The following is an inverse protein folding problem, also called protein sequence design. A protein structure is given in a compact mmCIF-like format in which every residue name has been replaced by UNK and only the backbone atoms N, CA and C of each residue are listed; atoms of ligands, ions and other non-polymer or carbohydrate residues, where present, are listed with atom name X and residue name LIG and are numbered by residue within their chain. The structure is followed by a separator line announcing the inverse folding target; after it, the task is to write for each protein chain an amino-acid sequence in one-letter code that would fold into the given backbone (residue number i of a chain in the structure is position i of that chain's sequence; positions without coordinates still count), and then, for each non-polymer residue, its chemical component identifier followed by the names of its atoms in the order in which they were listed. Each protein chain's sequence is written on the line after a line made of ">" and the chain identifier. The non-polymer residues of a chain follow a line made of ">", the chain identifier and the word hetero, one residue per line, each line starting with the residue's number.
data_IF_993693241610
#
_entry.id   IF_993693241610
#
_cell.length_a   1.000
_cell.length_b   1.000
_cell.length_c   1.000
_cell.angle_alpha   90.00
_cell.angle_beta   90.00
_cell.angle_gamma   90.00
#
_symmetry.space_group_name_H-M   'P 1'
#
loop_
_entity.id
_entity.type
_entity.pdbx_description
1 polymer ?
#
# COMPACT_ATOMS: atom_id res chain seq x y z
N UNK A 1 3.06 17.07 8.04
CA UNK A 1 2.54 15.85 9.45
C UNK A 1 3.61 15.40 10.16
N UNK A 2 4.36 14.38 9.45
CA UNK A 2 5.92 13.95 9.72
C UNK A 2 6.45 14.94 11.06
N UNK A 3 6.75 16.19 10.79
CA UNK A 3 7.67 17.21 11.28
C UNK A 3 6.68 17.61 12.86
N UNK A 4 5.61 17.45 13.02
CA UNK A 4 5.32 17.64 13.85
C UNK A 4 5.02 16.25 14.75
N UNK A 5 5.04 15.26 14.51
CA UNK A 5 5.29 13.96 15.31
C UNK A 5 6.76 13.39 15.56
N UNK A 6 7.46 14.14 14.66
CA UNK A 6 8.78 13.96 15.43
C UNK A 6 8.96 15.13 16.73
N UNK A 7 9.01 16.31 16.35
CA UNK A 7 8.92 17.31 17.45
C UNK A 7 8.20 16.67 18.76
N UNK A 8 6.76 15.91 18.44
CA UNK A 8 5.96 15.48 19.38
C UNK A 8 6.93 14.20 20.30
N UNK A 9 6.98 13.65 19.44
CA UNK A 9 8.47 12.07 20.27
C UNK A 9 9.33 12.86 21.00
N UNK A 10 9.81 13.80 20.52
CA UNK A 10 11.18 14.64 21.10
C UNK A 10 10.66 15.13 22.30
N UNK A 11 9.59 15.82 21.88
CA UNK A 11 9.16 16.60 23.39
C UNK A 11 8.81 15.34 24.29
N UNK A 12 7.81 14.45 24.11
CA UNK A 12 7.98 13.07 25.14
C UNK A 12 8.94 12.56 26.11
N UNK A 13 9.74 12.47 25.16
CA UNK A 13 11.44 11.69 25.29
C UNK A 13 12.07 12.68 26.75
N UNK A 14 11.88 14.18 26.60
CA UNK A 14 12.20 14.88 27.65
C UNK A 14 11.55 14.73 28.73
N UNK A 15 10.39 14.36 28.49
CA UNK A 15 9.16 14.87 29.75
C UNK A 15 9.15 13.31 30.76
N UNK A 16 9.91 13.36 31.74
CA UNK A 16 9.81 12.61 32.91
C UNK A 16 8.80 11.98 33.16
N UNK A 17 7.49 12.10 32.57
CA UNK A 17 6.07 12.43 33.43
C UNK A 17 5.11 11.62 32.36
N UNK A 18 6.26 11.45 31.09
CA UNK A 18 5.71 10.94 30.03
C UNK A 18 5.53 8.94 29.87
N UNK A 19 4.41 8.79 29.52
CA UNK A 19 4.39 7.35 30.20
C UNK A 19 5.01 6.27 28.42
N UNK A 20 5.74 5.14 29.13
CA UNK A 20 6.53 4.64 28.10
C UNK A 20 5.45 4.08 26.48
N UNK A 21 4.35 4.15 26.90
CA UNK A 21 3.68 3.53 25.75
C UNK A 21 2.87 4.98 24.84
N UNK A 22 2.58 6.51 25.62
CA UNK A 22 2.90 7.53 24.69
C UNK A 22 4.18 7.81 23.57
N UNK A 23 5.02 7.29 24.17
CA UNK A 23 6.53 7.09 23.57
C UNK A 23 6.61 6.73 22.61
N UNK A 24 6.37 5.27 22.98
CA UNK A 24 6.25 4.05 21.54
C UNK A 24 4.96 4.12 20.80
N UNK A 25 3.92 5.27 21.03
CA UNK A 25 2.81 5.44 19.94
C UNK A 25 3.38 6.32 19.12
N UNK A 26 4.26 7.65 19.70
CA UNK A 26 4.80 8.48 19.06
C UNK A 26 5.89 7.96 18.07
N UNK A 27 6.62 6.98 18.40
CA UNK A 27 7.61 6.54 17.68
C UNK A 27 7.03 5.84 16.49
N UNK A 28 5.93 4.81 16.91
CA UNK A 28 5.38 4.00 15.31
C UNK A 28 4.66 4.99 14.56
N UNK A 29 4.13 6.10 14.84
CA UNK A 29 3.73 7.05 14.07
C UNK A 29 4.54 7.34 13.18
N UNK A 30 5.69 8.15 13.97
CA UNK A 30 6.67 8.81 12.84
C UNK A 30 7.40 7.85 12.31
N UNK A 31 7.55 6.32 12.70
CA UNK A 31 7.77 5.31 11.44
C UNK A 31 6.82 4.98 10.34
N UNK A 32 5.72 4.87 11.07
CA UNK A 32 4.92 4.85 9.78
C UNK A 32 4.57 5.97 9.05
N UNK A 33 4.79 7.16 9.03
CA UNK A 33 4.77 8.22 8.42
C UNK A 33 5.95 8.11 7.76
N UNK A 34 7.27 8.05 8.09
CA UNK A 34 8.41 7.90 7.21
C UNK A 34 8.35 6.83 6.17
N UNK A 35 7.46 5.39 6.16
CA UNK A 35 6.98 4.66 5.60
C UNK A 35 6.20 5.30 4.52
N UNK A 36 5.18 5.72 4.73
CA UNK A 36 4.00 5.77 3.83
C UNK A 36 3.83 7.75 3.34
N UNK A 37 4.36 8.54 3.78
CA UNK A 37 4.17 9.81 3.36
C UNK A 37 4.84 10.43 1.73
N UNK A 38 5.18 9.38 1.27
CA UNK A 38 5.12 9.18 -0.37
C UNK A 38 4.31 8.63 -1.10
N UNK A 39 3.22 8.15 -0.38
CA UNK A 39 2.08 7.69 -1.58
C UNK A 39 1.11 8.52 -1.19
N UNK A 40 0.64 8.86 -2.30
CA UNK A 40 -0.72 9.74 -2.75
C UNK A 40 -2.29 9.22 -3.01
N UNK A 41 -3.08 9.05 -1.97
CA UNK A 41 -4.09 8.18 -2.33
C UNK A 41 -4.88 8.35 -3.83
N UNK A 42 -4.57 9.73 -3.94
CA UNK A 42 -5.39 10.33 -5.43
C UNK A 42 -4.72 9.75 -6.43
N UNK A 43 -3.09 9.28 -6.42
CA UNK A 43 -2.48 9.49 -7.69
C UNK A 43 -1.50 7.83 -7.53
N UNK A 44 -1.33 7.13 -6.44
CA UNK A 44 -0.73 6.27 -6.60
C UNK A 44 -1.54 4.76 -6.33
N UNK A 45 -1.58 3.77 -6.90
CA UNK A 45 -2.41 2.87 -6.90
C UNK A 45 -1.53 1.91 -5.72
N UNK A 46 -2.26 1.72 -4.28
CA UNK A 46 -2.25 0.94 -3.27
C UNK A 46 -3.16 0.07 -2.65
N UNK A 47 -2.52 -0.50 -2.00
CA UNK A 47 -4.00 -1.60 -1.32
C UNK A 47 -3.71 -1.66 -0.07
N UNK A 48 -4.64 -1.07 1.54
CA UNK A 48 -4.53 -1.76 2.46
C UNK A 48 -4.77 -2.92 3.37
N UNK A 49 -3.62 -3.76 3.83
CA UNK A 49 -3.81 -4.95 4.14
C UNK A 49 -4.35 -4.44 6.23
N UNK A 50 -4.73 -5.90 6.13
CA UNK A 50 -5.46 -5.94 7.86
C UNK A 50 -4.54 -5.81 9.17
N UNK A 51 -4.16 -5.41 10.02
CA UNK A 51 -3.30 -4.81 10.68
C UNK A 51 -2.69 -6.58 11.55
N UNK A 52 -3.77 -7.38 11.08
CA UNK A 52 -3.47 -8.74 12.21
C UNK A 52 -1.85 -9.45 11.03
N UNK A 53 -2.01 -9.13 9.96
CA UNK A 53 -0.91 -9.18 9.25
C UNK A 53 0.11 -9.20 10.01
N UNK A 54 0.51 -7.95 10.72
CA UNK A 54 2.04 -7.42 11.35
C UNK A 54 1.71 -7.84 12.82
N UNK A 55 0.85 -8.42 12.94
CA UNK A 55 1.06 -9.19 14.82
C UNK A 55 1.20 -10.77 14.44
N UNK A 56 0.91 -10.94 13.20
CA UNK A 56 1.66 -12.77 13.07
C UNK A 56 2.60 -13.42 13.77
N UNK A 57 3.72 -14.14 13.90
CA UNK A 57 4.71 -15.03 14.48
C UNK A 57 5.50 -15.46 13.59
N UNK A 58 4.74 -15.53 12.26
CA UNK A 58 5.43 -16.11 10.64
C UNK A 58 6.05 -15.00 10.09
N UNK A 59 7.25 -14.37 9.90
CA UNK A 59 7.80 -13.66 9.36
C UNK A 59 8.01 -13.80 7.70
N UNK A 60 8.11 -14.78 7.52
CA UNK A 60 8.39 -15.65 5.90
C UNK A 60 7.55 -15.14 4.67
N UNK A 61 6.21 -14.85 5.32
CA UNK A 61 5.62 -15.00 4.37
C UNK A 61 3.99 -13.25 4.76
N UNK A 62 4.74 -12.96 5.58
CA UNK A 62 4.53 -11.52 6.15
C UNK A 62 4.47 -10.36 5.53
N UNK A 63 3.51 -9.92 4.92
CA UNK A 63 3.24 -8.50 3.66
C UNK A 63 3.67 -7.11 4.35
N UNK A 64 4.47 -6.66 4.12
CA UNK A 64 4.93 -5.36 4.31
C UNK A 64 4.11 -3.99 3.70
N UNK A 65 3.97 -2.55 4.06
CA UNK A 65 4.06 -1.86 3.24
C UNK A 65 5.37 -1.56 2.63
N UNK A 66 5.06 -1.28 1.38
CA UNK A 66 6.22 -0.90 0.40
C UNK A 66 6.49 -2.46 -0.61
N UNK A 67 5.69 -3.50 -0.26
CA UNK A 67 5.80 -4.96 -1.16
C UNK A 67 5.08 -4.69 -2.39
N UNK A 68 5.04 -5.42 -3.10
CA UNK A 68 4.30 -5.18 -4.69
C UNK A 68 3.27 -6.20 -4.12
N UNK A 69 2.23 -5.55 -5.51
CA UNK A 69 0.52 -6.56 -5.39
C UNK A 69 0.15 -6.11 -6.65
N UNK A 70 -0.32 -7.41 -7.25
CA UNK A 70 -1.87 -6.91 -8.01
C UNK A 70 -3.15 -7.24 -7.38
N UNK A 71 -3.87 -6.48 -8.14
CA UNK A 71 -5.31 -6.49 -7.85
C UNK A 71 -5.99 -7.02 -9.02
N UNK A 72 -6.36 -8.16 -8.82
CA UNK A 72 -7.30 -8.31 -9.71
C UNK A 72 -8.77 -8.83 -10.08
N UNK A 73 -9.64 -7.97 -10.56
CA UNK A 73 -10.96 -7.58 -10.94
C UNK A 73 -11.67 -8.27 -12.27
N UNK A 74 -11.93 -9.39 -12.17
CA UNK A 74 -12.73 -10.22 -13.73
C UNK A 74 -11.04 -11.00 -14.10
N UNK A 75 -11.54 -10.48 -15.73
CA UNK A 75 -9.75 -10.58 -16.13
C UNK A 75 -8.62 -9.73 -16.10
N UNK A 76 -9.13 -8.35 -15.31
CA UNK A 76 -8.01 -7.24 -15.48
C UNK A 76 -7.25 -7.23 -14.40
N UNK A 77 -6.14 -7.28 -14.62
CA UNK A 77 -4.69 -6.85 -13.45
C UNK A 77 -4.04 -5.69 -13.27
N UNK A 78 -4.38 -5.34 -12.60
CA UNK A 78 -3.60 -3.72 -11.84
C UNK A 78 -2.68 -3.97 -10.90
N UNK A 79 -1.18 -3.31 -11.37
CA UNK A 79 -0.17 -3.16 -10.17
C UNK A 79 -0.63 -2.81 -9.14
N UNK A 80 -0.28 -2.87 -8.10
CA UNK A 80 -0.21 -1.61 -6.91
C UNK A 80 0.57 -2.12 -5.74
N UNK A 81 1.16 -1.52 -4.66
CA UNK A 81 2.00 -1.48 -3.36
C UNK A 81 1.35 -1.95 -2.62
N UNK A 82 1.35 -2.09 -1.40
CA UNK A 82 1.15 -2.61 -0.09
C UNK A 82 1.32 -0.76 0.87
N UNK A 83 0.49 -0.15 1.04
CA UNK A 83 0.79 0.84 1.56
C UNK A 83 0.63 1.15 3.08
N UNK A 84 -0.79 0.37 2.96
CA UNK A 84 -0.76 0.98 4.90
C UNK A 84 -1.21 -0.61 5.30
N UNK A 85 -1.24 -0.36 6.63
CA UNK A 85 -2.45 -1.40 7.68
C UNK A 85 -3.49 -0.73 7.88
N UNK A 86 -4.55 -0.98 8.07
CA UNK A 86 -5.99 -1.33 8.05
C UNK A 86 -6.26 -1.30 9.53
N UNK A 87 -7.95 -1.45 9.74
CA UNK A 87 -8.19 -2.22 11.03
C UNK A 87 -8.50 -3.55 10.71
N UNK A 88 -8.24 -4.19 11.84
CA UNK A 88 -8.08 -5.54 12.04
C UNK A 88 -8.24 -6.77 11.13
N UNK A 89 -9.70 -6.61 11.00
CA UNK A 89 -10.64 -7.55 10.19
C UNK A 89 -10.88 -6.94 8.97
N UNK A 90 -10.45 -5.71 8.14
CA UNK A 90 -11.31 -5.29 7.02
C UNK A 90 -9.94 -5.60 6.10
N UNK A 91 -10.65 -6.20 5.08
CA UNK A 91 -9.90 -6.21 3.83
C UNK A 91 -10.88 -5.67 2.87
N UNK A 92 -9.66 -5.24 1.67
CA UNK A 92 -10.79 -4.89 0.02
C UNK A 92 -10.40 -3.72 0.35
N UNK A 93 -9.50 -2.76 1.47
CA UNK A 93 -9.67 -1.38 1.07
C UNK A 93 -7.80 -0.99 0.26
N UNK A 94 -8.57 0.09 -0.80
CA UNK A 94 -7.28 0.53 -1.76
C UNK A 94 -7.72 2.26 -1.84
N UNK A 95 -6.45 2.67 -2.40
CA UNK A 95 -6.26 3.81 -2.91
C UNK A 95 -7.72 4.85 -3.88
N UNK A 96 -7.71 5.74 -3.50
CA UNK A 96 -8.55 6.50 -4.28
C UNK A 96 -8.27 6.19 -5.94
N UNK A 97 -6.86 5.97 -6.24
CA UNK A 97 -6.56 5.73 -7.71
C UNK A 97 -6.58 4.36 -8.02
N UNK A 98 -6.43 3.26 -7.50
CA UNK A 98 -6.97 1.97 -7.45
C UNK A 98 -8.03 1.81 -7.97
N UNK A 99 -8.67 2.58 -6.72
CA UNK A 99 -10.17 2.29 -6.79
C UNK A 99 -11.00 3.17 -8.60
N UNK A 100 -10.55 4.14 -8.68
CA UNK A 100 -10.84 4.90 -10.21
C UNK A 100 -10.32 3.80 -11.61
N UNK A 101 -9.47 3.44 -11.10
CA UNK A 101 -8.69 2.24 -12.08
C UNK A 101 -10.18 1.04 -12.12
N UNK A 102 -10.20 0.36 -11.13
CA UNK A 102 -11.81 -0.32 -11.44
C UNK A 102 -12.36 0.33 -11.86
N UNK A 103 -12.96 1.00 -11.10
CA UNK A 103 -14.58 1.98 -11.22
C UNK A 103 -14.03 3.28 -11.40
N UNK A 104 -14.11 3.83 -12.73
CA UNK A 104 -13.95 5.43 -12.69
C UNK A 104 -15.17 6.38 -11.87
N UNK A 105 -15.98 6.04 -11.79
CA UNK A 105 -17.15 6.43 -10.84
C UNK A 105 -16.81 6.17 -9.06
N UNK A 106 -15.60 5.58 -8.99
CA UNK A 106 -15.31 5.56 -7.79
C UNK A 106 -15.07 6.95 -7.26
N UNK A 107 -15.55 7.16 -5.76
CA UNK A 107 -15.07 7.95 -5.10
C UNK A 107 -14.44 7.89 -3.51
N UNK A 108 -14.27 8.96 -2.42
CA UNK A 108 -13.87 8.75 -1.28
C UNK A 108 -14.99 8.27 -0.58
N UNK A 109 -16.28 8.38 -0.56
CA UNK A 109 -17.20 8.31 -0.21
C UNK A 109 -18.24 7.07 -1.07
N UNK A 110 -17.93 5.96 -2.07
CA UNK A 110 -18.41 5.27 -2.58
C UNK A 110 -17.43 3.95 -2.83
N UNK A 111 -18.06 2.61 -2.61
CA UNK A 111 -16.96 1.95 -2.96
C UNK A 111 -17.12 1.54 -4.49
N UNK A 112 -15.89 1.44 -4.81
CA UNK A 112 -15.40 0.79 -6.52
C UNK A 112 -15.99 -0.33 -6.70
N UNK A 113 -16.36 -1.64 -5.44
CA UNK A 113 -17.26 -2.41 -6.05
C UNK A 113 -17.87 -2.89 -4.68
N UNK A 114 -19.01 -3.43 -5.25
CA UNK A 114 -19.87 -4.09 -3.68
C UNK A 114 -20.26 -4.97 -4.66
N UNK A 115 -20.18 -6.20 -5.28
CA UNK A 115 -20.99 -7.05 -5.15
C UNK A 115 -19.67 -8.15 -6.28
N UNK A 116 -18.67 -7.70 -6.83
CA UNK A 116 -17.60 -8.55 -7.59
C UNK A 116 -16.25 -8.75 -6.58
N UNK A 117 -16.10 -10.28 -7.13
CA UNK A 117 -14.70 -10.31 -6.44
C UNK A 117 -13.63 -9.59 -7.17
N UNK A 118 -12.56 -9.10 -5.64
CA UNK A 118 -11.42 -8.62 -5.94
C UNK A 118 -10.85 -9.69 -5.62
N UNK A 119 -9.48 -9.57 -5.98
CA UNK A 119 -8.65 -10.71 -5.08
C UNK A 119 -7.16 -9.94 -5.19
N UNK A 120 -6.37 -9.79 -3.87
CA UNK A 120 -5.20 -9.24 -3.90
C UNK A 120 -4.20 -10.44 -4.24
N UNK A 121 -2.48 -9.95 -4.74
CA UNK A 121 -1.66 -11.18 -4.74
C UNK A 121 -1.29 -10.32 -3.95
N UNK A 122 -0.07 -10.92 -3.12
CA UNK A 122 0.74 -9.57 -2.72
C UNK A 122 2.26 -10.78 -2.45
N UNK A 123 3.20 -9.91 -2.72
CA UNK A 123 4.17 -10.74 -2.79
C UNK A 123 4.95 -10.19 -1.54
N UNK A 124 5.55 -10.77 -0.73
CA UNK A 124 6.05 -10.58 0.42
C UNK A 124 7.33 -10.67 0.21
N UNK A 125 8.42 -9.32 0.83
CA UNK A 125 9.47 -9.48 0.71
C UNK A 125 10.27 -8.49 -0.26
N UNK A 126 9.01 -8.26 -0.91
CA UNK A 126 9.18 -7.93 -2.67
C UNK A 126 9.84 -6.20 -3.02
N UNK A 127 9.50 -5.74 -1.58
CA UNK A 127 9.60 -4.01 -1.34
C UNK A 127 10.90 -3.67 -1.82
N UNK A 128 10.67 -2.50 -2.89
CA UNK A 128 12.41 -1.74 -2.59
C UNK A 128 13.27 -1.11 -1.34
N UNK A 129 14.83 -1.28 -1.49
CA UNK A 129 15.77 -0.80 -0.48
C UNK A 129 15.24 0.43 -0.17
N UNK A 130 14.59 1.50 -0.97
CA UNK A 130 14.53 2.59 -0.60
C UNK A 130 13.30 2.89 -0.45
N UNK A 131 12.83 4.03 0.49
CA UNK A 131 11.50 4.22 0.33
C UNK A 131 11.64 5.40 0.09
N UNK A 132 10.60 5.54 -0.89
CA UNK A 132 10.38 6.99 -1.81
C UNK A 132 8.82 6.50 -2.22
N UNK A 133 8.91 8.17 -3.74
CA UNK A 133 7.47 8.04 -3.88
C UNK A 133 7.79 6.70 -5.52
N UNK A 134 6.69 5.88 -5.72
CA UNK A 134 6.59 5.07 -6.23
C UNK A 134 7.38 5.28 -8.22
N UNK A 135 7.90 4.46 -8.36
CA UNK A 135 8.67 4.45 -9.88
C UNK A 135 7.86 3.44 -10.29
N UNK A 136 6.96 4.24 -11.48
CA UNK A 136 5.19 3.41 -12.14
C UNK A 136 6.17 2.82 -13.01
N UNK A 137 7.47 2.87 -13.68
CA UNK A 137 7.34 2.09 -15.06
C UNK A 137 8.49 0.48 -13.88
N UNK A 138 9.06 1.07 -12.64
CA UNK A 138 9.32 -0.11 -12.09
C UNK A 138 8.32 -1.27 -11.34
N UNK A 139 7.31 -0.32 -10.67
CA UNK A 139 5.85 -0.72 -10.66
C UNK A 139 5.27 -1.90 -11.59
N UNK A 140 5.23 -1.43 -12.79
CA UNK A 140 4.44 -2.47 -14.13
C UNK A 140 5.25 -3.15 -14.39
N UNK A 141 6.85 -3.30 -14.17
CA UNK A 141 7.52 -4.11 -14.78
C UNK A 141 8.25 -5.09 -13.83
N UNK A 142 7.94 -4.99 -12.28
CA UNK A 142 7.96 -6.22 -11.54
C UNK A 142 6.77 -6.61 -10.59
N UNK A 143 6.09 -5.68 -11.04
CA UNK A 143 4.19 -6.69 -10.50
C UNK A 143 4.16 -8.01 -11.77
N UNK A 144 4.57 -7.19 -12.70
CA UNK A 144 4.68 -7.99 -13.74
C UNK A 144 5.65 -9.96 -13.79
N UNK A 145 6.96 -8.88 -13.53
CA UNK A 145 7.73 -10.14 -13.21
C UNK A 145 7.77 -11.22 -12.02
N UNK A 146 7.11 -10.87 -11.27
CA UNK A 146 6.56 -11.36 -10.15
C UNK A 146 5.29 -12.53 -10.12
N UNK A 147 4.26 -11.65 -11.27
CA UNK A 147 3.13 -12.57 -11.68
C UNK A 147 4.20 -13.96 -12.55
N UNK A 148 4.44 -13.90 -13.30
CA UNK A 148 5.17 -14.53 -14.53
C UNK A 148 6.68 -15.47 -13.60
N UNK A 149 6.48 -15.64 -11.90
CA UNK A 149 7.34 -16.22 -11.37
C UNK A 149 6.68 -17.47 -10.65
N UNK A 150 5.41 -16.69 -10.39
CA UNK A 150 4.54 -17.62 -9.93
C UNK A 150 3.41 -18.52 -10.98
N UNK A 151 3.82 -18.59 -12.23
CA UNK A 151 3.21 -19.09 -13.56
C UNK A 151 2.28 -18.40 -14.30
N UNK A 152 2.20 -16.88 -13.99
CA UNK A 152 1.10 -15.76 -14.37
C UNK A 152 -0.44 -16.05 -13.89
N UNK A 153 -1.45 -15.42 -14.62
CA UNK A 153 -3.04 -15.55 -14.27
C UNK A 153 -3.64 -16.23 -15.36
N UNK A 154 -2.89 -16.88 -16.49
CA UNK A 154 -3.74 -17.50 -17.66
C UNK A 154 -3.54 -16.61 -18.91
N UNK A 155 -4.29 -17.07 -19.54
CA UNK A 155 -4.34 -16.27 -21.21
C UNK A 155 -5.34 -15.61 -21.24
N UNK A 156 -5.87 -15.45 -20.23
CA UNK A 156 -7.35 -14.31 -20.56
C UNK A 156 -6.88 -12.98 -19.75
N UNK A 157 -5.76 -13.17 -18.71
CA UNK A 157 -5.39 -12.26 -18.05
C UNK A 157 -4.60 -10.75 -18.07
N UNK A 158 -5.50 -9.65 -18.27
CA UNK A 158 -4.91 -8.18 -18.88
C UNK A 158 -4.31 -7.31 -17.81
N UNK A 159 -2.90 -7.09 -18.06
CA UNK A 159 -2.36 -6.81 -17.58
C UNK A 159 -2.17 -4.98 -17.79
N UNK A 160 -3.21 -4.16 -16.74
CA UNK A 160 -3.23 -2.56 -16.85
C UNK A 160 -2.05 -2.02 -16.56
N UNK A 161 -1.69 -1.44 -17.41
CA UNK A 161 -0.37 -0.16 -17.30
C UNK A 161 -0.72 1.00 -16.19
N UNK A 162 -0.12 1.21 -15.17
CA UNK A 162 -0.53 2.77 -14.42
C UNK A 162 0.45 3.55 -14.84
N UNK A 163 0.17 4.93 -15.14
CA UNK A 163 0.92 5.80 -15.35
C UNK A 163 1.01 6.82 -14.15
N UNK A 164 2.04 7.87 -14.38
CA UNK A 164 2.34 8.30 -13.48
C UNK A 164 1.61 10.29 -13.65
N UNK A 165 0.31 10.12 -13.16
CA UNK A 165 -0.38 11.45 -13.54
C UNK A 165 0.66 12.79 -12.93
N UNK A 166 1.58 12.88 -11.88
CA UNK A 166 2.32 14.10 -11.35
C UNK A 166 3.35 14.58 -12.30
N UNK A 167 3.59 13.62 -13.27
CA UNK A 167 4.58 14.27 -14.41
C UNK A 167 3.87 14.90 -15.46
N UNK A 168 4.57 16.01 -16.02
CA UNK A 168 4.17 16.64 -17.45
C UNK A 168 4.13 15.53 -18.57
N UNK A 169 2.71 15.68 -18.44
CA UNK A 169 2.39 14.87 -19.96
C UNK A 169 3.53 15.27 -21.08
N UNK A 170 4.70 15.28 -21.74
CA UNK A 170 5.43 15.53 -23.10
C UNK A 170 5.11 15.70 -23.96
#
# INVERSE_FOLDING_TARGET
>A
MLAKWEERLEKLKKDKKSSKDAIEHARTVVADLKLFSFLLAEYDPFIVIPLTFKEGKDDTYRPQPGDYAAVVVDNRVFPALVGDYGPKFKTGEASLRLSKLVNPRATSYARAVSHLGVSYIIFPGSKEEKNGPPDYARLNSRVQELLNEIGGLGPEAQFQTVEDQLKPQQ
#
